data_IF_426155026343
#
_entry.id   IF_426155026343
#
_cell.length_a   1.000
_cell.length_b   1.000
_cell.length_c   1.000
_cell.angle_alpha   90.00
_cell.angle_beta   90.00
_cell.angle_gamma   90.00
#
_symmetry.space_group_name_H-M   'P 1'
#
loop_
_entity.id
_entity.type
_entity.pdbx_description
1 polymer ?
#
# COMPACT_ATOMS: atom_id res chain seq x y z
N UNK A 1 -3.06 30.42 24.44
CA UNK A 1 -3.80 29.35 24.68
C UNK A 1 -4.32 29.10 26.76
N UNK A 2 -5.09 29.45 26.62
CA UNK A 2 -6.04 29.56 27.94
C UNK A 2 -6.61 27.51 28.28
N UNK A 3 -6.24 27.13 28.94
CA UNK A 3 -6.50 25.57 29.74
C UNK A 3 -5.97 25.38 28.39
N UNK A 4 -6.20 23.43 28.49
CA UNK A 4 -5.93 22.43 28.14
C UNK A 4 -7.61 21.84 27.67
N UNK A 5 -7.87 21.77 26.27
CA UNK A 5 -9.14 21.17 26.17
C UNK A 5 -10.76 21.67 26.55
N UNK A 6 -10.36 23.09 26.33
CA UNK A 6 -11.49 23.86 26.79
C UNK A 6 -11.37 24.27 28.41
N UNK A 7 -10.54 23.76 29.41
CA UNK A 7 -10.45 23.99 30.67
C UNK A 7 -9.83 25.50 31.07
N UNK A 8 -11.04 26.58 31.94
CA UNK A 8 -10.08 27.90 32.04
C UNK A 8 -8.94 27.95 33.18
N UNK A 9 -8.46 28.46 32.67
CA UNK A 9 -6.81 29.04 32.66
C UNK A 9 -6.15 30.34 32.31
N UNK A 10 -5.03 31.18 32.67
CA UNK A 10 -4.35 31.95 32.26
C UNK A 10 -2.94 31.67 31.83
N UNK A 11 -2.50 32.32 30.29
CA UNK A 11 -1.61 32.15 29.99
C UNK A 11 -1.20 33.14 29.93
N UNK A 12 0.81 33.18 30.47
CA UNK A 12 1.97 34.38 30.21
C UNK A 12 2.71 33.88 29.04
N UNK A 13 3.26 34.90 28.12
CA UNK A 13 3.82 34.90 27.06
C UNK A 13 4.99 35.48 27.33
N UNK A 14 6.07 35.32 27.59
CA UNK A 14 7.48 35.58 27.63
C UNK A 14 8.46 35.18 26.52
N UNK A 15 8.59 36.58 25.63
CA UNK A 15 9.55 36.31 24.56
C UNK A 15 10.90 37.46 24.37
N UNK A 16 11.49 36.54 24.00
CA UNK A 16 13.07 37.52 23.53
C UNK A 16 12.47 38.21 22.06
N UNK A 17 13.29 39.41 22.04
CA UNK A 17 13.38 39.68 20.89
C UNK A 17 14.20 39.04 19.66
N UNK A 18 15.14 38.33 20.23
CA UNK A 18 16.26 37.54 19.29
C UNK A 18 15.41 36.23 19.08
N UNK A 19 14.00 35.95 19.83
CA UNK A 19 13.56 34.77 18.89
C UNK A 19 13.12 34.77 17.79
N UNK A 20 13.13 33.31 16.69
CA UNK A 20 12.73 32.92 15.70
C UNK A 20 11.67 33.68 15.09
N UNK A 21 11.00 33.75 16.38
CA UNK A 21 9.44 34.56 15.82
C UNK A 21 9.36 35.76 15.85
N UNK A 22 10.25 36.83 16.35
CA UNK A 22 10.56 38.11 15.98
C UNK A 22 11.84 38.90 15.06
N UNK A 23 12.45 37.27 14.70
CA UNK A 23 13.39 37.54 13.59
C UNK A 23 12.94 37.08 12.21
N UNK A 24 11.80 36.72 12.01
CA UNK A 24 11.12 36.18 10.98
C UNK A 24 9.87 37.29 10.47
N UNK A 25 9.74 38.63 11.42
CA UNK A 25 8.64 39.36 11.03
C UNK A 25 9.53 40.72 11.70
N UNK A 26 10.46 40.89 11.22
CA UNK A 26 11.35 42.54 11.40
C UNK A 26 11.64 42.83 12.61
N UNK A 27 12.82 41.94 13.14
CA UNK A 27 14.01 42.29 13.50
C UNK A 27 14.35 43.58 13.43
N UNK A 28 15.04 43.71 12.35
CA UNK A 28 15.64 45.43 12.02
C UNK A 28 14.60 46.53 12.66
N UNK A 29 13.76 46.54 11.68
CA UNK A 29 12.55 47.72 12.52
C UNK A 29 12.48 47.91 13.93
N UNK A 30 11.96 46.74 14.71
CA UNK A 30 11.98 46.78 16.03
C UNK A 30 13.21 47.13 16.95
N UNK A 31 14.59 46.76 16.81
CA UNK A 31 15.99 47.55 17.25
C UNK A 31 15.83 48.82 17.08
N UNK A 32 15.52 49.34 15.68
CA UNK A 32 15.89 50.54 15.67
C UNK A 32 14.60 51.77 16.31
N UNK A 33 13.49 51.37 16.82
CA UNK A 33 12.29 52.01 17.69
C UNK A 33 12.79 51.59 19.25
N UNK A 34 13.11 50.31 19.31
CA UNK A 34 13.97 50.21 20.67
C UNK A 34 15.02 51.10 21.18
N UNK A 35 15.69 51.39 20.28
CA UNK A 35 17.10 52.51 20.74
C UNK A 35 16.06 53.67 20.84
N UNK A 36 14.97 54.13 20.04
CA UNK A 36 14.62 55.34 20.20
C UNK A 36 13.45 55.59 21.47
N UNK A 37 12.90 54.28 21.94
CA UNK A 37 12.56 54.20 23.44
C UNK A 37 13.14 54.59 24.36
N UNK A 38 15.15 54.37 24.26
CA UNK A 38 15.51 54.70 25.60
C UNK A 38 15.16 53.19 26.28
N UNK A 39 14.90 52.48 26.27
CA UNK A 39 14.83 51.29 26.72
C UNK A 39 16.61 50.87 27.33
N UNK A 40 16.70 50.48 28.39
CA UNK A 40 17.86 50.04 28.85
C UNK A 40 17.91 47.83 28.43
N UNK A 41 19.21 47.49 28.25
CA UNK A 41 19.42 46.08 28.43
C UNK A 41 18.90 45.47 29.39
N UNK A 42 17.71 44.45 29.23
CA UNK A 42 17.33 43.84 30.10
C UNK A 42 15.99 43.93 31.46
N UNK A 43 15.25 44.99 30.32
CA UNK A 43 14.08 45.97 30.78
C UNK A 43 13.15 45.23 29.99
N UNK A 44 11.86 44.59 30.58
CA UNK A 44 11.00 43.92 30.11
C UNK A 44 10.01 44.56 29.53
N UNK A 45 9.93 44.80 27.98
CA UNK A 45 9.23 45.77 27.16
C UNK A 45 7.47 45.21 27.03
N UNK A 46 6.70 46.87 28.22
CA UNK A 46 5.40 46.48 28.41
C UNK A 46 4.40 47.52 27.23
N UNK A 47 4.65 47.29 25.91
CA UNK A 47 3.60 48.20 25.51
C UNK A 47 2.75 47.74 24.50
N UNK A 48 1.65 48.21 24.44
CA UNK A 48 0.61 47.73 23.35
C UNK A 48 0.91 47.44 22.03
N UNK A 49 1.58 48.26 21.71
CA UNK A 49 1.98 48.12 20.13
C UNK A 49 2.81 47.14 19.63
N UNK A 50 3.93 46.39 20.97
CA UNK A 50 4.38 45.08 21.16
C UNK A 50 3.70 44.46 21.15
N UNK A 51 3.10 44.30 21.85
CA UNK A 51 1.93 43.35 21.97
C UNK A 51 0.79 43.06 20.58
N UNK A 52 0.72 44.14 20.08
CA UNK A 52 -0.20 44.14 18.44
C UNK A 52 0.99 43.60 17.59
N UNK A 53 2.10 43.78 17.50
CA UNK A 53 3.49 43.07 16.57
C UNK A 53 3.42 41.65 17.22
N UNK A 54 3.27 40.94 18.19
CA UNK A 54 3.50 39.31 18.38
C UNK A 54 2.37 38.54 18.28
N UNK A 55 1.06 39.74 18.24
CA UNK A 55 -0.03 38.80 17.73
C UNK A 55 -0.18 38.28 16.23
N UNK A 56 0.23 39.45 15.99
CA UNK A 56 0.25 39.62 14.47
C UNK A 56 1.37 38.67 13.97
N UNK A 57 2.50 38.21 14.57
CA UNK A 57 3.85 37.51 14.29
C UNK A 57 3.02 35.94 14.35
N UNK A 58 2.29 35.95 15.67
CA UNK A 58 1.81 34.21 15.94
C UNK A 58 0.77 34.10 15.01
N UNK A 59 -0.09 34.81 14.74
CA UNK A 59 -1.23 34.41 13.46
C UNK A 59 -0.57 34.06 12.45
N UNK A 60 0.43 35.07 11.65
CA UNK A 60 1.09 34.77 10.65
C UNK A 60 1.91 33.03 10.49
N UNK A 61 2.37 32.88 11.29
CA UNK A 61 3.00 31.69 11.95
C UNK A 61 2.09 30.62 11.79
N UNK A 62 1.03 30.82 12.72
CA UNK A 62 -0.18 29.80 12.66
C UNK A 62 -0.81 29.79 11.15
N UNK A 63 -0.89 30.33 10.67
CA UNK A 63 -1.35 30.61 9.40
C UNK A 63 -0.81 29.71 7.84
N UNK A 64 0.59 30.10 8.14
CA UNK A 64 2.01 29.05 7.69
C UNK A 64 1.99 27.16 7.75
N UNK A 65 1.69 27.63 9.28
CA UNK A 65 1.37 26.11 9.85
C UNK A 65 0.11 25.42 9.49
N UNK A 66 -0.64 26.22 9.54
CA UNK A 66 -1.96 25.60 9.06
C UNK A 66 -2.18 25.02 7.40
N UNK A 67 -1.24 26.10 6.49
CA UNK A 67 -1.24 25.73 5.13
C UNK A 67 -0.49 24.35 5.08
N UNK A 68 0.34 24.40 5.64
CA UNK A 68 1.40 23.60 5.69
C UNK A 68 0.87 21.93 6.12
N UNK A 69 -0.14 22.20 7.01
CA UNK A 69 -1.09 20.65 7.44
C UNK A 69 -1.69 20.26 6.80
N UNK A 70 -2.27 21.29 5.90
CA UNK A 70 -3.26 21.28 5.10
C UNK A 70 -2.54 20.52 3.63
N UNK A 71 -1.61 21.13 3.40
CA UNK A 71 -1.13 19.91 1.78
C UNK A 71 -0.51 18.98 2.57
N UNK A 72 -0.16 18.29 3.76
CA UNK A 72 0.13 17.27 4.61
C UNK A 72 -1.11 16.53 3.87
N UNK A 73 -1.90 16.93 4.56
CA UNK A 73 -3.52 16.45 4.94
C UNK A 73 -4.17 15.65 3.16
N UNK A 74 -3.45 16.49 1.92
CA UNK A 74 -3.96 16.31 0.77
C UNK A 74 -3.29 14.72 0.45
N UNK A 75 -2.23 14.99 0.50
CA UNK A 75 -1.07 13.51 0.88
C UNK A 75 -1.64 11.95 1.41
N UNK A 76 -1.83 12.54 2.59
CA UNK A 76 -2.82 11.95 3.33
C UNK A 76 -4.02 11.02 3.22
N UNK A 77 -5.06 12.16 2.22
CA UNK A 77 -6.05 11.63 1.60
C UNK A 77 -5.98 10.36 0.96
N UNK A 78 -5.34 10.10 0.13
CA UNK A 78 -4.89 9.16 -0.91
C UNK A 78 -4.61 7.83 -0.08
N UNK A 79 -3.70 7.88 0.78
CA UNK A 79 -3.59 6.68 1.54
C UNK A 79 -4.58 6.18 2.07
N UNK A 80 -4.77 7.44 2.60
CA UNK A 80 -6.70 6.95 3.61
C UNK A 80 -7.79 6.02 2.93
N UNK A 81 -7.69 6.80 1.69
CA UNK A 81 -8.74 5.70 0.69
C UNK A 81 -8.90 4.56 0.60
N UNK A 82 -7.40 4.37 -0.02
CA UNK A 82 -6.63 3.07 0.19
C UNK A 82 -6.51 2.45 1.09
N UNK A 83 -6.35 2.78 2.21
CA UNK A 83 -6.27 2.00 3.44
C UNK A 83 -7.99 1.44 3.49
N UNK A 84 -9.09 2.45 3.03
CA UNK A 84 -10.10 2.15 3.32
C UNK A 84 -11.16 1.02 2.31
N UNK A 85 -10.15 0.68 1.61
CA UNK A 85 -10.24 -0.13 0.76
C UNK A 85 -9.65 -1.88 1.21
N UNK A 86 -8.30 -1.37 1.69
CA UNK A 86 -7.86 -2.77 1.92
C UNK A 86 -8.42 -3.56 3.41
N UNK A 87 -8.63 -2.81 4.38
CA UNK A 87 -9.26 -3.08 5.86
C UNK A 87 -10.65 -3.44 5.33
N UNK A 88 -11.43 -2.91 4.51
CA UNK A 88 -12.76 -3.53 4.24
C UNK A 88 -12.43 -4.70 3.62
N UNK A 89 -12.21 -5.39 2.63
CA UNK A 89 -11.29 -6.39 2.45
C UNK A 89 -11.08 -7.00 3.41
N UNK A 90 -10.33 -6.84 3.86
CA UNK A 90 -9.75 -7.33 5.33
C UNK A 90 -10.77 -8.08 6.02
N UNK A 91 -11.53 -7.37 6.46
CA UNK A 91 -12.70 -7.58 7.43
C UNK A 91 -14.08 -8.55 6.49
N UNK A 92 -13.94 -8.54 5.27
CA UNK A 92 -14.93 -9.49 4.01
C UNK A 92 -14.23 -11.06 4.22
N UNK A 93 -12.94 -10.65 4.01
CA UNK A 93 -12.15 -12.44 4.18
C UNK A 93 -12.43 -12.57 5.66
N UNK A 94 -11.83 -12.03 6.59
CA UNK A 94 -11.95 -12.62 7.95
C UNK A 94 -13.69 -12.88 8.60
N UNK A 95 -14.38 -12.50 8.25
CA UNK A 95 -15.83 -13.06 8.28
C UNK A 95 -16.49 -13.65 7.11
N UNK A 96 -16.03 -13.63 5.92
CA UNK A 96 -16.23 -14.82 5.37
C UNK A 96 -15.85 -15.96 5.86
N UNK A 97 -16.82 -17.37 5.90
CA UNK A 97 -17.00 -18.86 6.06
C UNK A 97 -16.15 -19.23 5.22
N UNK A 98 -15.93 -19.45 4.18
CA UNK A 98 -15.17 -19.42 2.91
C UNK A 98 -14.80 -18.44 1.53
N UNK A 99 -13.76 -18.27 1.57
CA UNK A 99 -12.83 -17.36 0.68
C UNK A 99 -12.86 -17.71 -0.50
N UNK A 100 -12.79 -19.28 -0.91
CA UNK A 100 -12.51 -20.12 -2.18
C UNK A 100 -12.84 -19.35 -3.92
N UNK A 101 -14.37 -19.18 -3.34
CA UNK A 101 -14.63 -18.18 -4.93
C UNK A 101 -13.75 -17.17 -5.23
N UNK A 102 -13.50 -16.42 -3.99
CA UNK A 102 -12.31 -15.16 -4.27
C UNK A 102 -10.97 -15.83 -4.71
N UNK A 103 -10.39 -16.60 -4.25
CA UNK A 103 -9.46 -17.56 -4.65
C UNK A 103 -9.17 -18.06 -5.94
N UNK A 104 -10.47 -18.33 -6.86
CA UNK A 104 -10.74 -18.96 -7.79
C UNK A 104 -10.08 -17.57 -8.93
N UNK A 105 -11.54 -16.66 -9.09
CA UNK A 105 -11.34 -15.07 -9.21
C UNK A 105 -9.57 -14.71 -9.39
N UNK A 106 -9.08 -14.78 -8.08
CA UNK A 106 -7.58 -14.22 -8.34
C UNK A 106 -6.85 -15.12 -9.57
N UNK A 107 -7.17 -16.17 -9.07
CA UNK A 107 -6.37 -17.41 -10.40
C UNK A 107 -6.90 -16.68 -11.06
N UNK A 108 -7.81 -17.13 -12.16
CA UNK A 108 -8.32 -16.59 -13.45
C UNK A 108 -7.84 -15.13 -13.98
N UNK A 109 -7.80 -14.27 -13.04
CA UNK A 109 -7.50 -12.95 -13.53
C UNK A 109 -5.69 -13.52 -13.66
N UNK A 110 -5.06 -13.50 -12.41
CA UNK A 110 -3.85 -14.06 -12.58
C UNK A 110 -3.37 -14.64 -14.16
N UNK A 111 -4.35 -15.89 -14.86
CA UNK A 111 -3.66 -16.45 -15.81
C UNK A 111 -4.55 -15.24 -16.64
N UNK A 112 -5.55 -14.97 -16.47
CA UNK A 112 -5.70 -13.63 -17.92
C UNK A 112 -4.30 -12.83 -18.08
N UNK A 113 -3.63 -11.91 -16.87
CA UNK A 113 -2.56 -11.51 -16.85
C UNK A 113 -1.10 -12.33 -17.24
N UNK A 114 -1.28 -13.43 -17.29
CA UNK A 114 -0.12 -14.31 -18.22
C UNK A 114 0.02 -14.11 -19.23
N UNK A 115 -1.01 -14.10 -19.91
CA UNK A 115 -1.89 -14.64 -21.38
C UNK A 115 -1.48 -13.24 -22.08
N UNK A 116 -2.00 -12.02 -21.05
CA UNK A 116 -1.87 -10.58 -22.30
C UNK A 116 -0.39 -10.52 -22.26
N UNK A 117 0.33 -10.95 -21.04
CA UNK A 117 1.90 -10.68 -21.58
C UNK A 117 2.68 -10.98 -22.68
N UNK A 118 2.37 -12.34 -22.50
CA UNK A 118 2.84 -13.46 -23.84
C UNK A 118 1.98 -13.78 -24.96
N UNK A 119 0.86 -13.29 -25.40
CA UNK A 119 -0.22 -13.15 -26.38
C UNK A 119 -1.03 -11.64 -26.50
N UNK A 120 -0.28 -10.62 -26.86
CA UNK A 120 -0.89 -9.00 -26.33
C UNK A 120 -1.68 -9.06 -27.46
N UNK A 121 -3.19 -8.92 -26.93
CA UNK A 121 -4.29 -8.40 -27.67
C UNK A 121 -4.14 -7.97 -29.23
N UNK A 122 -4.40 -8.58 -29.97
CA UNK A 122 -4.69 -7.65 -31.41
C UNK A 122 -3.18 -7.94 -32.37
N UNK A 123 -2.08 -9.06 -31.51
CA UNK A 123 -1.09 -9.10 -32.08
C UNK A 123 -1.31 -10.47 -32.87
N UNK A 124 0.00 -10.24 -34.33
CA UNK A 124 -0.09 -11.49 -35.13
C UNK A 124 0.72 -13.16 -34.33
N UNK A 125 0.42 -13.93 -34.82
CA UNK A 125 0.97 -14.70 -34.40
C UNK A 125 2.69 -15.25 -33.87
N UNK A 126 3.14 -14.47 -34.71
CA UNK A 126 4.76 -14.10 -34.55
C UNK A 126 5.68 -13.39 -33.95
N UNK A 127 4.35 -12.80 -32.79
CA UNK A 127 5.13 -11.60 -31.92
C UNK A 127 4.15 -12.79 -30.30
N UNK A 128 3.90 -13.54 -30.35
CA UNK A 128 3.26 -14.85 -28.88
C UNK A 128 4.73 -15.20 -29.00
N UNK A 129 5.23 -14.76 -27.17
CA UNK A 129 6.01 -15.79 -27.06
C UNK A 129 5.65 -16.72 -26.09
N UNK A 130 5.69 -18.05 -26.66
CA UNK A 130 5.59 -19.28 -25.96
C UNK A 130 6.31 -19.44 -24.59
N UNK A 131 7.72 -19.12 -24.93
CA UNK A 131 8.69 -19.59 -23.30
C UNK A 131 7.87 -18.76 -22.40
N UNK A 132 7.81 -17.58 -22.26
CA UNK A 132 7.10 -16.55 -21.49
C UNK A 132 6.43 -17.41 -20.82
N UNK A 133 4.98 -17.66 -21.68
CA UNK A 133 3.51 -17.86 -21.32
C UNK A 133 4.00 -19.59 -20.48
N UNK A 134 4.55 -20.36 -20.82
CA UNK A 134 5.31 -21.68 -20.36
C UNK A 134 6.03 -21.30 -18.81
N UNK A 135 6.78 -20.57 -19.00
CA UNK A 135 7.17 -19.88 -18.20
C UNK A 135 6.74 -19.44 -16.45
N UNK A 136 5.63 -18.58 -16.86
CA UNK A 136 4.99 -18.10 -15.98
C UNK A 136 3.72 -18.84 -15.40
N UNK A 137 2.82 -19.54 -16.73
CA UNK A 137 2.32 -21.22 -16.14
C UNK A 137 3.21 -21.89 -15.16
N UNK A 138 4.20 -21.63 -15.52
CA UNK A 138 4.92 -23.11 -14.53
C UNK A 138 5.00 -21.97 -12.62
N UNK A 139 5.27 -20.83 -13.10
CA UNK A 139 6.41 -20.28 -12.15
C UNK A 139 4.65 -19.80 -11.16
N UNK A 140 3.68 -19.41 -11.33
CA UNK A 140 2.55 -18.71 -11.01
C UNK A 140 1.43 -19.93 -10.73
N UNK A 141 1.37 -20.57 -12.06
CA UNK A 141 0.08 -21.78 -11.49
C UNK A 141 0.32 -22.89 -11.09
N UNK A 142 1.55 -23.06 -11.04
CA UNK A 142 2.47 -24.69 -10.84
C UNK A 142 1.90 -25.74 -11.95
N UNK A 143 1.69 -25.53 -13.00
CA UNK A 143 1.54 -26.27 -14.20
C UNK A 143 2.17 -26.46 -15.60
N UNK A 144 2.21 -27.18 -16.08
CA UNK A 144 2.75 -27.90 -17.41
C UNK A 144 2.03 -27.84 -18.59
N UNK A 145 2.39 -26.90 -19.48
CA UNK A 145 1.50 -27.12 -20.39
C UNK A 145 1.97 -27.28 -22.04
N UNK A 146 1.25 -27.99 -22.90
CA UNK A 146 1.79 -27.75 -24.46
C UNK A 146 1.96 -26.85 -25.36
N UNK A 147 2.08 -25.20 -24.63
CA UNK A 147 1.86 -23.86 -25.67
C UNK A 147 2.28 -24.09 -26.87
N UNK A 148 3.44 -24.76 -27.33
CA UNK A 148 3.99 -24.61 -28.33
C UNK A 148 2.77 -25.46 -29.39
N UNK A 149 2.06 -26.60 -28.87
CA UNK A 149 1.19 -27.38 -29.71
C UNK A 149 -0.22 -26.14 -29.57
N UNK A 150 -0.24 -25.81 -28.44
CA UNK A 150 -1.83 -24.54 -28.70
C UNK A 150 -1.05 -23.43 -29.61
N UNK A 151 -0.12 -22.90 -30.36
CA UNK A 151 0.42 -21.85 -30.97
C UNK A 151 0.37 -22.55 -32.24
N UNK A 152 1.09 -23.90 -32.71
CA UNK A 152 0.58 -24.41 -33.70
C UNK A 152 -0.36 -24.78 -34.43
N UNK A 153 -1.96 -24.66 -33.89
CA UNK A 153 -3.25 -24.55 -33.94
C UNK A 153 -3.75 -23.33 -35.12
N UNK A 154 -4.35 -23.84 -35.94
CA UNK A 154 -4.82 -23.02 -37.14
C UNK A 154 -5.78 -22.21 -36.26
N UNK A 155 -6.00 -20.33 -36.18
CA UNK A 155 -6.71 -20.00 -35.76
C UNK A 155 -6.89 -19.90 -34.49
N UNK A 156 -6.20 -20.19 -33.65
CA UNK A 156 -6.10 -20.23 -32.21
C UNK A 156 -6.32 -18.56 -32.29
N UNK A 157 -6.78 -18.22 -31.23
CA UNK A 157 -7.22 -16.42 -30.60
C UNK A 157 -6.54 -17.00 -29.06
N UNK A 158 -6.28 -15.52 -28.42
CA UNK A 158 -6.09 -15.20 -27.35
C UNK A 158 -7.04 -15.44 -26.30
N UNK A 159 -8.24 -15.42 -26.06
CA UNK A 159 -9.27 -15.86 -25.38
C UNK A 159 -9.68 -17.42 -25.23
N UNK A 160 -9.24 -18.26 -26.18
CA UNK A 160 -9.20 -19.41 -26.21
C UNK A 160 -7.82 -19.73 -25.64
N UNK A 161 -6.64 -19.31 -25.78
CA UNK A 161 -5.58 -19.95 -24.87
C UNK A 161 -5.83 -19.72 -23.41
N UNK A 162 -6.22 -18.02 -23.02
CA UNK A 162 -6.85 -18.33 -21.72
C UNK A 162 -7.81 -19.22 -21.21
N UNK A 163 -8.70 -19.48 -21.82
CA UNK A 163 -9.99 -20.60 -21.42
C UNK A 163 -8.62 -21.49 -21.23
N UNK A 164 -8.00 -22.33 -21.89
CA UNK A 164 -7.57 -23.41 -21.78
C UNK A 164 -6.40 -23.85 -20.22
N UNK A 165 -5.42 -22.37 -20.30
CA UNK A 165 -4.66 -22.09 -19.00
C UNK A 165 -5.66 -21.90 -17.99
N UNK A 166 -6.74 -21.56 -17.77
CA UNK A 166 -7.81 -21.70 -16.60
C UNK A 166 -8.30 -23.23 -16.44
N UNK A 167 -8.69 -23.29 -17.62
CA UNK A 167 -9.24 -25.22 -17.24
C UNK A 167 -8.12 -25.97 -16.46
N UNK A 168 -6.50 -25.64 -17.32
CA UNK A 168 -5.52 -26.10 -16.66
C UNK A 168 -5.05 -26.05 -15.18
N UNK A 169 -5.28 -24.59 -14.88
CA UNK A 169 -5.64 -24.47 -13.58
C UNK A 169 -5.99 -24.77 -12.21
N UNK A 170 -7.72 -24.79 -13.21
CA UNK A 170 -8.63 -24.94 -11.92
C UNK A 170 -8.69 -26.51 -12.05
N UNK A 171 -7.59 -27.88 -13.35
CA UNK A 171 -7.90 -28.81 -12.87
C UNK A 171 -6.71 -29.29 -11.75
N UNK A 172 -5.92 -28.57 -12.42
CA UNK A 172 -4.28 -28.46 -10.72
C UNK A 172 -4.75 -28.44 -9.53
N UNK A 173 -5.71 -27.63 -9.03
CA UNK A 173 -6.01 -26.79 -7.98
C UNK A 173 -6.92 -28.04 -7.46
N UNK A 174 -8.29 -28.18 -8.35
CA UNK A 174 -8.89 -29.75 -7.47
C UNK A 174 -8.49 -30.78 -7.24
N UNK A 175 -7.55 -31.36 -8.06
CA UNK A 175 -6.16 -32.17 -7.92
C UNK A 175 -5.99 -32.55 -6.46
N UNK A 176 -5.53 -31.11 -6.48
CA UNK A 176 -4.58 -30.66 -4.95
C UNK A 176 -5.55 -30.80 -3.84
N UNK A 177 -6.75 -30.10 -4.21
CA UNK A 177 -7.63 -29.96 -2.79
C UNK A 177 -8.60 -31.16 -2.53
N UNK A 178 -8.54 -32.44 -3.58
CA UNK A 178 -8.35 -33.91 -3.42
C UNK A 178 -7.86 -34.01 -2.88
N UNK A 179 -6.45 -34.18 -2.89
CA UNK A 179 -4.82 -35.36 -2.19
C UNK A 179 -5.09 -34.22 -0.79
N UNK A 180 -5.62 -32.93 -0.75
CA UNK A 180 -5.34 -32.43 1.06
C UNK A 180 -6.37 -32.43 1.83
N UNK A 181 -7.48 -32.57 1.04
CA UNK A 181 -8.99 -32.55 1.81
C UNK A 181 -9.39 -31.17 1.50
N UNK A 182 -10.80 -30.90 1.40
CA UNK A 182 -11.32 -29.52 0.99
C UNK A 182 -11.33 -28.59 2.36
N UNK A 183 -11.42 -29.21 3.68
CA UNK A 183 -11.21 -28.19 5.01
C UNK A 183 -10.00 -28.14 5.27
N UNK A 184 -8.65 -28.70 4.94
CA UNK A 184 -7.70 -28.07 5.00
C UNK A 184 -7.24 -27.16 4.03
N UNK A 185 -7.44 -27.35 2.31
CA UNK A 185 -7.79 -26.02 1.34
C UNK A 185 -8.32 -25.06 1.80
N UNK A 186 -9.82 -24.88 2.61
CA UNK A 186 -9.93 -23.75 2.86
C UNK A 186 -9.47 -22.82 3.99
N UNK A 187 -8.63 -23.76 4.52
CA UNK A 187 -8.28 -22.90 5.52
C UNK A 187 -7.35 -22.10 5.15
N UNK A 188 -6.31 -23.03 4.47
CA UNK A 188 -5.05 -22.34 3.68
C UNK A 188 -5.32 -21.46 2.42
N UNK A 189 -6.36 -21.42 1.96
CA UNK A 189 -6.70 -20.64 1.30
C UNK A 189 -6.97 -18.99 2.09
N UNK A 190 -7.69 -19.13 3.37
CA UNK A 190 -7.82 -17.68 3.87
C UNK A 190 -6.66 -17.26 4.24
N UNK A 191 -6.53 -18.07 5.46
CA UNK A 191 -4.88 -17.71 6.06
C UNK A 191 -4.03 -17.05 5.23
N UNK A 192 -3.43 -17.50 4.11
CA UNK A 192 -2.63 -17.32 3.08
C UNK A 192 -3.06 -16.23 2.45
N UNK A 193 -4.31 -15.76 1.86
CA UNK A 193 -5.06 -14.72 1.55
C UNK A 193 -4.92 -13.72 2.40
N UNK A 194 -5.33 -13.81 4.04
CA UNK A 194 -4.87 -12.72 4.50
C UNK A 194 -3.42 -12.15 4.84
N UNK A 195 -2.52 -12.92 5.05
CA UNK A 195 -0.76 -13.27 4.72
C UNK A 195 -0.66 -12.46 3.65
N UNK A 196 -0.73 -12.73 2.58
CA UNK A 196 -0.40 -11.97 1.94
C UNK A 196 -0.80 -10.62 1.38
N UNK A 197 -2.02 -10.13 2.02
CA UNK A 197 -2.72 -8.77 1.92
C UNK A 197 -1.91 -8.15 3.06
N UNK A 198 -1.85 -9.12 4.04
CA UNK A 198 -0.93 -8.10 5.20
C UNK A 198 0.28 -7.46 4.67
N UNK A 199 1.07 -8.54 4.03
CA UNK A 199 2.38 -8.53 3.53
C UNK A 199 2.56 -7.11 2.33
N UNK A 200 1.95 -7.37 0.90
CA UNK A 200 1.78 -6.59 0.37
C UNK A 200 1.19 -5.20 0.85
N UNK A 201 0.00 -5.12 1.46
CA UNK A 201 -0.20 -3.77 1.95
C UNK A 201 1.05 -2.97 3.47
N UNK A 202 1.57 -4.05 3.86
CA UNK A 202 2.65 -2.88 4.67
C UNK A 202 4.05 -2.36 3.70
N UNK A 203 4.05 -3.38 2.38
CA UNK A 203 5.23 -2.96 1.35
C UNK A 203 4.71 -1.56 0.66
N UNK A 204 3.56 -1.43 0.32
CA UNK A 204 2.83 -0.75 -0.68
C UNK A 204 3.01 0.40 0.24
N UNK A 205 2.83 0.39 1.66
CA UNK A 205 2.60 1.90 2.60
C UNK A 205 4.03 2.08 2.57
N UNK A 206 5.07 1.35 2.73
CA UNK A 206 6.45 1.83 2.44
C UNK A 206 6.82 2.43 1.48
N UNK A 207 6.44 2.37 0.24
CA UNK A 207 6.64 2.62 -1.18
C UNK A 207 6.19 3.94 -1.48
N UNK A 208 4.97 3.95 -1.08
CA UNK A 208 3.94 5.22 -0.90
C UNK A 208 4.63 6.77 -0.23
N UNK A 209 5.41 6.23 1.19
CA UNK A 209 6.09 7.21 1.70
C UNK A 209 7.56 7.13 1.18
N UNK A 210 8.06 6.53 0.69
CA UNK A 210 9.23 6.86 -0.43
C UNK A 210 8.60 8.54 -1.69
N UNK A 211 7.76 7.67 -2.26
CA UNK A 211 6.88 7.91 -3.31
C UNK A 211 6.91 9.84 -2.82
N UNK A 212 6.37 10.13 -1.78
CA UNK A 212 5.77 11.08 -1.38
C UNK A 212 6.84 12.35 -0.72
N UNK A 213 8.24 11.11 -0.27
CA UNK A 213 9.29 11.92 -0.34
C UNK A 213 10.31 12.32 -1.14
N UNK A 214 10.13 11.85 -2.64
CA UNK A 214 10.88 11.89 -3.96
C UNK A 214 9.93 13.10 -4.46
N UNK A 215 8.68 13.29 -4.29
CA UNK A 215 7.93 14.07 -5.49
C UNK A 215 7.87 15.07 -5.50
N UNK A 216 8.53 15.86 -4.37
CA UNK A 216 8.77 17.79 -4.58
C UNK A 216 9.64 17.65 -5.67
N UNK A 217 11.21 16.67 -5.76
CA UNK A 217 11.73 17.18 -6.43
C UNK A 217 11.63 16.88 -8.06
N UNK A 218 10.60 16.37 -8.42
CA UNK A 218 9.79 16.10 -9.42
C UNK A 218 9.20 17.40 -9.74
N UNK A 219 8.93 18.40 -9.20
CA UNK A 219 8.31 19.85 -9.41
C UNK A 219 8.60 20.69 -10.31
N UNK A 220 9.90 20.03 -10.44
CA UNK A 220 11.20 21.12 -11.57
C UNK A 220 10.63 20.95 -12.80
N UNK A 221 9.48 19.89 -13.61
CA UNK A 221 9.08 19.91 -14.51
C UNK A 221 7.57 20.47 -14.95
N UNK A 222 7.11 21.74 -14.05
CA UNK A 222 6.18 22.64 -14.26
C UNK A 222 4.98 21.99 -13.97
N UNK A 223 4.74 20.73 -12.90
CA UNK A 223 3.57 19.81 -12.89
C UNK A 223 3.16 20.10 -11.53
N UNK A 224 1.91 20.11 -11.15
CA UNK A 224 1.51 19.93 -9.95
C UNK A 224 2.06 18.60 -8.91
N UNK A 225 3.04 18.71 -8.28
CA UNK A 225 3.27 17.34 -7.35
C UNK A 225 1.83 16.51 -6.44
N UNK A 226 1.02 17.27 -6.04
CA UNK A 226 0.10 16.71 -5.27
C UNK A 226 -0.93 15.28 -6.92
N UNK A 227 -1.10 16.31 -7.98
CA UNK A 227 -1.34 15.17 -9.23
C UNK A 227 -0.78 14.30 -9.37
N UNK A 228 0.89 14.27 -9.66
CA UNK A 228 1.78 13.19 -10.11
C UNK A 228 1.35 12.43 -8.94
N UNK A 229 1.37 12.71 -7.59
CA UNK A 229 1.63 11.87 -7.17
C UNK A 229 0.29 10.91 -6.62
N UNK A 230 -0.85 11.55 -6.80
CA UNK A 230 -2.02 10.93 -6.75
C UNK A 230 -1.98 9.64 -7.98
N UNK A 231 -1.60 10.06 -8.93
CA UNK A 231 -1.30 9.54 -10.40
C UNK A 231 -0.46 7.92 -10.17
N UNK A 232 0.66 8.31 -9.58
CA UNK A 232 1.54 7.65 -9.24
C UNK A 232 1.23 6.61 -8.12
N UNK A 233 0.72 7.28 -6.85
CA UNK A 233 0.15 6.17 -5.80
C UNK A 233 -1.35 5.22 -6.77
N UNK A 234 -1.64 5.84 -7.23
CA UNK A 234 -2.95 4.76 -8.19
C UNK A 234 -2.74 3.89 -8.53
N UNK A 235 -1.27 3.78 -9.92
CA UNK A 235 -0.77 2.85 -10.13
C UNK A 235 0.01 1.85 -9.42
N UNK A 236 0.59 2.51 -8.30
CA UNK A 236 1.52 1.15 -7.23
C UNK A 236 0.46 0.63 -6.75
N UNK A 237 -0.90 0.68 -6.68
CA UNK A 237 -2.05 0.33 -5.77
C UNK A 237 -2.58 -0.76 -6.93
N UNK A 238 -2.56 -0.17 -7.90
CA UNK A 238 -3.06 -1.06 -8.81
C UNK A 238 -2.08 -2.44 -9.36
N UNK A 239 -0.96 -2.17 -9.19
CA UNK A 239 0.32 -3.04 -9.02
C UNK A 239 0.54 -4.14 -7.68
N UNK A 240 0.27 -3.61 -6.32
CA UNK A 240 -0.13 -4.28 -5.65
C UNK A 240 -1.38 -5.22 -5.25
N UNK A 241 -2.45 -4.65 -6.09
CA UNK A 241 -3.51 -5.66 -6.37
C UNK A 241 -2.94 -6.69 -7.01
N UNK A 242 -2.86 -6.43 -8.18
CA UNK A 242 -2.21 -7.45 -8.97
C UNK A 242 -1.18 -8.56 -8.61
N UNK A 243 0.13 -8.26 -7.80
CA UNK A 243 1.17 -8.70 -7.02
C UNK A 243 0.25 -9.65 -6.06
N UNK A 244 -1.13 -8.85 -5.39
CA UNK A 244 -1.42 -9.97 -4.25
C UNK A 244 -2.78 -11.27 -4.98
N UNK A 245 -2.78 -11.06 -6.11
CA UNK A 245 -3.64 -11.74 -7.31
C UNK A 245 -2.63 -12.99 -7.53
N UNK A 246 -0.96 -12.49 -7.62
CA UNK A 246 -0.50 -13.22 -8.60
C UNK A 246 0.23 -14.17 -7.54
N UNK A 247 1.09 -13.55 -6.23
CA UNK A 247 1.60 -14.16 -5.56
C UNK A 247 0.54 -15.30 -4.58
N UNK A 248 -0.66 -15.08 -4.25
CA UNK A 248 -2.39 -15.71 -3.68
C UNK A 248 -2.19 -17.16 -4.79
N UNK A 249 -1.77 -16.72 -5.51
CA UNK A 249 -2.16 -18.40 -7.10
C UNK A 249 -0.66 -18.79 -6.85
N UNK A 250 0.43 -18.01 -6.93
CA UNK A 250 1.95 -18.93 -7.11
C UNK A 250 2.01 -19.73 -6.09
N UNK A 251 1.38 -19.03 -4.73
CA UNK A 251 1.78 -20.00 -3.67
C UNK A 251 1.17 -21.15 -3.27
N UNK A 252 -0.27 -20.91 -3.56
CA UNK A 252 -1.20 -21.86 -3.25
C UNK A 252 -1.18 -23.17 -4.29
N UNK A 253 -0.91 -22.49 -5.14
CA UNK A 253 -0.15 -23.57 -6.31
C UNK A 253 1.41 -24.56 -5.81
N UNK A 254 1.93 -23.71 -5.19
CA UNK A 254 3.72 -24.94 -4.87
C UNK A 254 3.29 -25.32 -3.97
N UNK A 255 2.53 -24.78 -2.68
CA UNK A 255 2.58 -25.20 -1.13
C UNK A 255 1.69 -26.27 -1.35
N UNK A 256 2.93 -27.35 -0.24
CA UNK A 256 2.89 -28.56 0.22
C UNK A 256 2.43 -29.00 1.53
N UNK A 257 0.97 -29.22 2.03
CA UNK A 257 0.83 -29.56 3.55
C UNK A 257 1.59 -30.87 3.82
N UNK A 258 2.83 -30.76 4.08
CA UNK A 258 2.86 -32.02 5.06
C UNK A 258 1.88 -32.40 6.74
N UNK A 259 1.40 -33.41 6.04
CA UNK A 259 0.61 -34.37 7.43
C UNK A 259 1.45 -35.08 8.43
N UNK A 260 2.13 -34.33 9.36
CA UNK A 260 2.80 -34.89 10.32
C UNK A 260 1.90 -36.22 10.73
N UNK A 261 2.46 -37.55 9.62
CA UNK A 261 2.14 -38.82 10.69
C UNK A 261 2.27 -39.23 12.14
N UNK A 262 1.95 -38.26 13.23
CA UNK A 262 2.70 -38.58 14.44
C UNK A 262 1.80 -39.09 15.35
N UNK A 263 0.53 -39.81 14.37
CA UNK A 263 -0.41 -40.72 15.50
C UNK A 263 0.02 -42.15 15.58
N UNK A 264 1.50 -42.42 15.37
CA UNK A 264 1.94 -44.07 15.38
C UNK A 264 2.87 -44.06 16.26
N UNK A 265 3.32 -43.53 17.14
CA UNK A 265 3.99 -43.65 18.07
C UNK A 265 3.50 -44.32 19.59
N UNK A 266 2.51 -44.19 19.26
CA UNK A 266 1.86 -43.97 21.23
C UNK A 266 1.45 -45.53 21.80
N UNK A 267 1.15 -46.42 20.96
CA UNK A 267 0.79 -47.73 21.39
C UNK A 267 2.16 -49.02 21.21
N UNK A 268 2.90 -48.57 22.00
CA UNK A 268 3.99 -49.99 22.34
C UNK A 268 4.60 -50.00 23.01
N UNK A 269 4.37 -49.81 24.80
CA UNK A 269 4.71 -49.41 26.03
C UNK A 269 3.89 -50.15 27.14
N UNK A 270 2.92 -51.28 27.03
CA UNK A 270 2.10 -51.42 28.64
C UNK A 270 1.95 -53.03 28.01
N UNK A 271 2.44 -53.89 27.65
CA UNK A 271 2.94 -55.43 28.19
C UNK A 271 4.19 -56.13 28.12
N UNK A 272 4.97 -55.75 29.68
CA UNK A 272 5.65 -56.73 29.98
C UNK A 272 6.08 -56.07 31.24
N UNK A 273 5.52 -56.63 32.36
CA UNK A 273 5.77 -57.35 33.66
C UNK A 273 4.75 -57.43 34.39
#
# INVERSE_FOLDING_TARGET
>A
RTGRQGDPGASKFFLSLQDDLMRIFGSEKLDGMLVKLGLEDGEAIMHPWINKAVEKAQSKVEARNFEIRKQLLKYDDVMNDQRRVIFDQRKEIMRADDVHETVVDMRHEAAALIVERAVPAGTYHDSWNAEQLDGDARRVLGIEVAVADWFAEDGIAEPEIEARLIDAADRHMAEKAVRLGPDIMRMAEKNLLLQVLDQQWKEHLFTLDQLRQGISLRAYAQKDPLNEYKREAFMMFETMLANMRETTSMVLSHVEVRQNDDDGAAQKSTDAS
#
